data_IF_936919404025
#
_entry.id   IF_936919404025
#
_cell.length_a   1.000
_cell.length_b   1.000
_cell.length_c   1.000
_cell.angle_alpha   90.00
_cell.angle_beta   90.00
_cell.angle_gamma   90.00
#
_symmetry.space_group_name_H-M   'P 1'
#
loop_
_entity.id
_entity.type
_entity.pdbx_description
1 polymer ?
#
# COMPACT_ATOMS: atom_id res chain seq x y z
N UNK A 1 -16.69 12.73 -22.65
CA UNK A 1 -16.87 11.59 -21.16
C UNK A 1 -18.62 10.97 -21.02
N UNK A 2 -19.23 10.39 -21.29
CA UNK A 2 -20.78 10.18 -20.45
C UNK A 2 -20.57 9.56 -19.28
N UNK A 3 -21.20 9.82 -17.93
CA UNK A 3 -21.28 9.96 -16.70
C UNK A 3 -20.85 8.20 -16.74
N UNK A 4 -21.77 7.52 -18.21
CA UNK A 4 -21.89 6.12 -17.77
C UNK A 4 -20.26 5.25 -18.26
N UNK A 5 -19.70 5.80 -19.28
CA UNK A 5 -18.28 5.42 -19.14
C UNK A 5 -17.27 5.24 -17.64
N UNK A 6 -17.69 6.49 -16.86
CA UNK A 6 -17.02 6.23 -15.62
C UNK A 6 -17.23 5.54 -14.94
N UNK A 7 -18.51 5.46 -14.59
CA UNK A 7 -19.24 4.23 -14.02
C UNK A 7 -18.82 3.32 -14.39
N UNK A 8 -18.30 2.38 -15.96
CA UNK A 8 -18.17 1.04 -15.94
C UNK A 8 -16.73 1.22 -15.81
N UNK A 9 -15.91 2.20 -16.05
CA UNK A 9 -14.29 1.92 -15.60
C UNK A 9 -14.37 1.72 -14.12
N UNK A 10 -15.19 2.38 -13.14
CA UNK A 10 -15.35 2.06 -11.71
C UNK A 10 -15.66 0.53 -11.45
N UNK A 11 -16.13 0.22 -12.00
CA UNK A 11 -16.88 -0.82 -11.97
C UNK A 11 -15.97 -2.45 -12.54
N UNK A 12 -15.17 -1.76 -13.61
CA UNK A 12 -14.40 -3.01 -13.71
C UNK A 12 -12.87 -2.71 -12.83
N UNK A 13 -12.53 -1.56 -12.64
CA UNK A 13 -11.51 -1.92 -11.32
C UNK A 13 -12.14 -1.98 -10.20
N UNK A 14 -13.27 -1.97 -9.70
CA UNK A 14 -13.63 -2.72 -8.86
C UNK A 14 -13.62 -4.62 -8.65
N UNK A 15 -14.01 -4.91 -9.93
CA UNK A 15 -13.86 -6.29 -10.16
C UNK A 15 -12.47 -6.69 -10.25
N UNK A 16 -11.51 -5.99 -10.78
CA UNK A 16 -10.55 -6.55 -11.31
C UNK A 16 -9.67 -6.57 -9.56
N UNK A 17 -10.11 -5.37 -8.60
CA UNK A 17 -9.33 -5.19 -7.40
C UNK A 17 -9.62 -6.46 -6.45
N UNK A 18 -11.11 -6.95 -7.08
CA UNK A 18 -11.45 -7.96 -6.23
C UNK A 18 -10.56 -9.47 -6.67
N UNK A 19 -10.72 -9.94 -7.51
CA UNK A 19 -9.63 -11.05 -8.07
C UNK A 19 -8.30 -10.87 -8.16
N UNK A 20 -7.55 -9.57 -7.93
CA UNK A 20 -6.12 -9.50 -7.06
C UNK A 20 -6.10 -10.00 -6.01
N UNK A 21 -7.03 -9.02 -5.35
CA UNK A 21 -7.14 -9.73 -3.51
C UNK A 21 -7.72 -11.38 -3.58
N UNK A 22 -8.31 -12.01 -4.16
CA UNK A 22 -8.91 -13.05 -3.63
C UNK A 22 -7.58 -13.91 -4.25
N UNK A 23 -7.21 -13.34 -5.34
CA UNK A 23 -5.88 -14.82 -5.53
C UNK A 23 -3.92 -14.62 -4.98
N UNK A 24 -4.05 -13.10 -4.40
CA UNK A 24 -2.83 -13.06 -3.67
C UNK A 24 -2.41 -13.84 -2.49
N UNK A 25 -3.51 -14.86 -1.93
CA UNK A 25 -3.18 -15.38 -1.12
C UNK A 25 -2.25 -16.99 -1.71
N UNK A 26 -1.89 -17.01 -2.40
CA UNK A 26 -1.63 -18.10 -3.59
C UNK A 26 -0.19 -18.62 -2.54
N UNK A 27 1.14 -17.09 -2.33
CA UNK A 27 2.02 -17.60 -1.76
C UNK A 27 2.50 -17.65 -0.08
N UNK A 28 2.46 -18.66 0.56
CA UNK A 28 2.08 -19.10 1.87
C UNK A 28 3.47 -17.80 2.99
N UNK A 29 4.61 -17.82 2.24
CA UNK A 29 5.51 -16.79 2.63
C UNK A 29 5.46 -15.69 2.29
N UNK A 30 4.18 -14.88 1.33
CA UNK A 30 3.34 -13.35 1.13
C UNK A 30 2.57 -12.90 2.68
N UNK A 31 2.71 -12.20 3.38
CA UNK A 31 1.99 -11.68 4.66
C UNK A 31 1.08 -10.56 4.19
N UNK A 32 -0.06 -10.85 4.13
CA UNK A 32 -0.99 -9.60 4.04
C UNK A 32 -0.70 -8.97 5.08
N UNK A 33 -1.16 -7.10 5.03
CA UNK A 33 -1.35 -6.48 5.80
C UNK A 33 -2.53 -6.15 5.73
N UNK A 34 -3.29 -5.61 6.63
CA UNK A 34 -4.45 -5.40 7.30
C UNK A 34 -4.75 -3.27 6.53
N UNK A 35 -5.68 -2.78 6.03
CA UNK A 35 -5.98 -1.19 5.78
C UNK A 35 -5.05 -0.90 6.25
N UNK A 36 -4.74 -0.54 7.72
CA UNK A 36 -4.48 0.46 8.88
C UNK A 36 -2.81 0.22 8.65
N UNK A 37 -2.69 -0.82 8.62
CA UNK A 37 -0.74 -1.43 8.83
C UNK A 37 -0.26 -1.03 6.96
N UNK A 38 -1.43 -1.50 6.03
CA UNK A 38 -0.58 -1.51 4.50
C UNK A 38 -0.82 0.28 4.48
N UNK A 39 -1.48 1.23 5.27
CA UNK A 39 -1.16 2.55 5.09
C UNK A 39 -0.12 3.23 5.97
N UNK A 40 0.36 2.60 7.29
CA UNK A 40 1.31 2.64 7.72
C UNK A 40 2.67 2.49 7.11
N UNK A 41 3.18 1.23 6.63
CA UNK A 41 3.81 1.14 5.78
C UNK A 41 4.30 1.62 4.86
N UNK A 42 3.49 2.02 3.87
CA UNK A 42 3.30 3.37 2.69
C UNK A 42 3.91 4.62 2.95
N UNK A 43 3.44 4.89 4.15
CA UNK A 43 4.07 6.41 4.94
C UNK A 43 5.51 6.23 5.24
N UNK A 44 5.94 5.16 6.01
CA UNK A 44 7.01 4.88 6.47
C UNK A 44 8.04 4.27 4.93
N UNK A 45 7.84 3.59 4.34
CA UNK A 45 8.37 3.26 3.12
C UNK A 45 8.78 4.82 2.10
N UNK A 46 7.88 5.56 2.13
CA UNK A 46 7.71 7.08 1.52
C UNK A 46 8.71 7.91 2.25
N UNK A 47 8.92 8.02 3.63
CA UNK A 47 9.77 8.47 4.33
C UNK A 47 10.48 7.36 5.36
N UNK A 48 11.19 7.34 5.00
CA UNK A 48 12.39 6.38 6.59
C UNK A 48 12.58 7.09 7.52
N UNK A 49 12.42 6.50 8.37
CA UNK A 49 13.12 7.78 9.92
C UNK A 49 12.38 8.82 10.01
N UNK A 50 10.33 8.49 9.99
CA UNK A 50 9.33 9.10 9.94
C UNK A 50 9.20 8.74 11.69
N UNK A 51 8.49 10.04 12.45
CA UNK A 51 7.83 9.72 13.99
C UNK A 51 7.22 9.17 13.59
N UNK A 52 6.48 8.30 14.67
CA UNK A 52 4.95 7.70 14.89
C UNK A 52 3.68 8.76 14.86
N UNK A 53 4.18 10.38 15.08
CA UNK A 53 3.43 11.50 15.26
C UNK A 53 2.99 11.75 13.60
N UNK A 54 4.02 12.02 12.70
CA UNK A 54 4.13 12.09 11.15
C UNK A 54 3.05 11.38 10.57
N UNK A 55 3.41 10.34 10.98
CA UNK A 55 2.32 8.87 10.44
C UNK A 55 1.26 9.01 11.19
N UNK A 56 1.00 8.89 12.07
CA UNK A 56 -0.35 9.71 12.51
C UNK A 56 -1.46 10.41 11.67
N UNK A 57 -0.90 11.57 11.77
CA UNK A 57 -1.15 12.98 10.43
C UNK A 57 -1.17 12.66 9.20
N UNK A 58 -0.09 11.65 8.65
CA UNK A 58 -0.59 11.42 7.59
C UNK A 58 -1.24 10.12 7.07
N UNK A 59 -1.42 9.28 7.97
CA UNK A 59 -2.76 8.47 7.73
C UNK A 59 -4.20 8.48 8.05
N UNK A 60 -4.46 9.80 9.24
CA UNK A 60 -5.61 9.98 9.40
C UNK A 60 -5.79 9.06 10.60
N UNK A 61 -4.63 8.36 11.01
CA UNK A 61 -5.36 7.39 12.03
C UNK A 61 -5.44 7.60 14.02
N UNK A 62 -6.00 7.28 14.72
CA UNK A 62 -6.15 7.64 15.31
C UNK A 62 -4.60 7.30 16.24
N UNK A 63 -4.29 7.58 17.76
CA UNK A 63 -3.06 6.68 18.24
C UNK A 63 -3.26 5.80 18.79
N UNK A 64 -4.24 5.05 19.45
CA UNK A 64 -4.42 4.25 20.18
C UNK A 64 -4.67 2.77 18.25
N UNK A 65 -5.19 3.40 17.72
CA UNK A 65 -4.79 2.51 16.41
C UNK A 65 -3.58 2.36 15.67
N UNK A 66 -2.91 3.66 15.61
CA UNK A 66 -1.72 3.44 14.93
C UNK A 66 -0.48 2.82 15.86
N UNK A 67 -0.92 2.67 17.08
CA UNK A 67 0.14 1.93 18.10
C UNK A 67 0.01 0.51 18.13
N UNK A 68 -1.43 -0.09 17.50
CA UNK A 68 -1.87 -1.48 17.40
C UNK A 68 -1.49 -1.87 16.13
N UNK A 69 -1.05 -0.79 14.80
CA UNK A 69 -0.79 -1.21 13.64
C UNK A 69 0.65 -1.60 13.85
N UNK A 70 1.66 -0.39 14.96
CA UNK A 70 2.82 -0.30 15.07
C UNK A 70 3.52 -1.89 15.08
N UNK A 71 2.62 -2.11 16.20
CA UNK A 71 2.71 -3.25 16.98
C UNK A 71 2.92 -4.55 16.77
N UNK A 72 2.06 -4.75 15.49
CA UNK A 72 1.52 -6.10 15.02
C UNK A 72 2.58 -5.71 13.75
N UNK A 73 3.10 -4.71 13.16
CA UNK A 73 4.61 -4.69 12.00
C UNK A 73 5.40 -4.94 12.71
N UNK A 74 6.09 -4.56 13.80
CA UNK A 74 7.49 -4.74 14.70
C UNK A 74 7.07 -6.42 15.14
N UNK A 75 6.19 -6.87 15.59
CA UNK A 75 6.34 -8.27 16.04
C UNK A 75 6.32 -9.18 14.66
N UNK A 76 5.64 -8.81 13.37
CA UNK A 76 6.44 -9.58 12.44
C UNK A 76 7.96 -8.63 11.44
N UNK A 77 8.45 -8.33 12.20
CA UNK A 77 9.66 -7.61 11.10
C UNK A 77 9.72 -6.37 10.50
N UNK A 78 8.62 -5.69 10.09
CA UNK A 78 8.15 -5.47 8.89
C UNK A 78 8.72 -3.87 9.35
N UNK A 79 8.72 -3.29 10.51
CA UNK A 79 9.44 -2.10 11.18
C UNK A 79 10.45 -2.26 12.24
N UNK A 80 11.32 -1.26 12.11
CA UNK A 80 12.00 -0.85 13.69
C UNK A 80 11.80 0.09 13.87
N UNK A 81 12.04 0.29 15.04
CA UNK A 81 11.87 1.47 16.01
C UNK A 81 13.56 1.48 16.29
N UNK A 82 14.29 3.21 16.17
CA UNK A 82 15.80 3.59 16.60
C UNK A 82 15.10 4.67 17.15
N UNK A 83 15.30 4.60 18.34
CA UNK A 83 16.14 6.13 19.27
C UNK A 83 16.22 7.48 18.43
N UNK A 84 15.72 8.53 18.41
CA UNK A 84 16.28 9.75 17.65
C UNK A 84 17.72 10.19 18.63
N UNK A 85 18.98 10.25 17.14
CA UNK A 85 20.00 10.66 17.56
C UNK A 85 20.21 12.11 18.17
N UNK A 86 18.96 13.08 17.73
CA UNK A 86 18.73 14.55 18.35
C UNK A 86 17.80 14.41 19.41
N UNK A 87 17.01 13.66 19.94
CA UNK A 87 16.22 13.83 21.19
C UNK A 87 15.98 11.82 21.52
N UNK A 88 16.48 11.84 22.66
CA UNK A 88 16.30 10.48 23.28
C UNK A 88 15.13 10.18 23.84
N UNK A 89 14.18 11.13 23.69
CA UNK A 89 12.77 10.94 23.82
C UNK A 89 12.04 10.43 22.87
N UNK A 90 12.49 10.95 21.41
CA UNK A 90 12.37 10.39 20.24
C UNK A 90 12.32 9.32 19.69
N UNK A 91 11.66 9.03 18.95
CA UNK A 91 11.63 7.54 18.03
C UNK A 91 11.05 7.42 16.52
N UNK A 92 12.04 6.68 15.88
CA UNK A 92 12.04 6.99 14.24
C UNK A 92 11.76 5.68 13.94
N UNK A 93 10.84 5.98 12.66
CA UNK A 93 10.13 4.86 12.16
C UNK A 93 10.92 4.12 10.76
N UNK A 94 11.27 2.77 10.91
CA UNK A 94 12.32 2.22 9.60
C UNK A 94 11.90 1.55 9.01
N UNK A 95 11.75 0.98 7.67
CA UNK A 95 11.37 -0.15 7.39
C UNK A 95 12.13 -1.13 6.98
N UNK A 96 12.13 -2.68 7.22
CA UNK A 96 13.24 -3.64 7.14
C UNK A 96 13.25 -3.96 6.60
N UNK A 97 14.29 -4.72 5.85
CA UNK A 97 14.31 -5.19 4.21
C UNK A 97 13.29 -6.66 4.33
N UNK A 98 12.35 -7.19 5.26
CA UNK A 98 11.62 -8.38 5.50
C UNK A 98 10.53 -7.28 4.77
N UNK A 99 10.36 -6.13 5.28
CA UNK A 99 9.38 -5.57 4.31
C UNK A 99 8.97 -5.66 2.67
N UNK A 100 10.43 -5.22 2.39
CA UNK A 100 10.61 -4.91 1.14
C UNK A 100 10.54 -6.37 0.40
N UNK A 101 11.43 -7.45 0.73
CA UNK A 101 11.13 -9.01 0.55
C UNK A 101 9.91 -9.25 0.22
N UNK A 102 8.76 -9.30 1.69
CA UNK A 102 7.48 -9.48 0.78
C UNK A 102 6.66 -8.80 0.55
N UNK A 103 7.08 -7.15 0.34
CA UNK A 103 6.01 -6.24 -0.89
C UNK A 103 6.70 -7.11 -2.66
N UNK A 104 7.80 -7.60 -2.51
CA UNK A 104 8.08 -8.54 -3.81
C UNK A 104 7.68 -9.41 -4.52
N UNK A 105 7.02 -10.09 -3.35
CA UNK A 105 6.09 -11.27 -3.25
C UNK A 105 5.33 -10.93 -4.04
N UNK A 106 4.05 -10.23 -2.91
CA UNK A 106 2.77 -9.71 -3.36
C UNK A 106 2.91 -9.12 -4.91
N UNK A 107 3.89 -8.23 -5.28
CA UNK A 107 3.74 -7.81 -6.65
C UNK A 107 4.44 -8.85 -7.61
N UNK A 108 4.56 -9.26 -7.39
CA UNK A 108 5.09 -10.68 -8.78
C UNK A 108 3.84 -11.72 -8.26
N UNK A 109 2.92 -12.14 -7.43
CA UNK A 109 1.51 -12.48 -7.44
C UNK A 109 0.68 -11.72 -7.98
N UNK A 110 0.55 -10.44 -7.70
CA UNK A 110 -0.29 -9.65 -8.48
C UNK A 110 -0.45 -9.19 -10.00
N UNK A 111 1.34 -9.53 -10.33
CA UNK A 111 1.43 -9.80 -11.99
C UNK A 111 1.40 -11.14 -12.51
N UNK A 112 1.30 -11.52 -11.73
CA UNK A 112 0.81 -13.10 -12.09
C UNK A 112 -0.84 -13.37 -12.52
N UNK A 113 -1.31 -12.24 -11.23
CA UNK A 113 -2.60 -12.83 -11.45
C UNK A 113 -3.23 -12.27 -12.68
N UNK A 114 -2.87 -10.67 -13.04
CA UNK A 114 -3.31 -9.56 -13.84
C UNK A 114 -2.90 -10.21 -15.50
N UNK A 115 -1.80 -11.17 -15.43
CA UNK A 115 -1.49 -11.93 -16.98
C UNK A 115 -2.28 -12.97 -17.26
N UNK A 116 -3.26 -13.63 -16.00
CA UNK A 116 -4.19 -14.74 -16.49
C UNK A 116 -4.83 -14.26 -17.29
N UNK A 117 -5.53 -12.65 -17.32
CA UNK A 117 -6.54 -11.81 -17.44
C UNK A 117 -6.22 -11.17 -18.70
N UNK A 118 -4.96 -11.15 -19.42
CA UNK A 118 -4.48 -10.30 -20.31
C UNK A 118 -4.12 -10.93 -21.41
N UNK A 119 -3.58 -12.39 -21.08
CA UNK A 119 -3.44 -13.37 -22.11
C UNK A 119 -2.11 -12.87 -22.51
N UNK A 120 -2.03 -13.36 -23.54
CA UNK A 120 -0.60 -12.51 -24.48
C UNK A 120 -0.87 -10.94 -24.77
N UNK A 121 -1.79 -10.50 -25.03
CA UNK A 121 -1.95 -8.96 -25.35
C UNK A 121 -1.81 -8.59 -23.95
N UNK A 122 -1.02 -7.26 -23.38
CA UNK A 122 -0.44 -6.20 -22.78
C UNK A 122 -0.20 -4.85 -23.25
N UNK A 123 -0.75 -4.60 -24.68
CA UNK A 123 -0.19 -3.55 -25.39
C UNK A 123 -0.74 -2.11 -24.76
N UNK A 124 -2.18 -2.43 -24.33
CA UNK A 124 -2.73 -1.23 -23.37
C UNK A 124 -2.14 -0.94 -21.84
N UNK A 125 -1.39 -2.13 -21.20
CA UNK A 125 -1.49 -2.13 -19.81
C UNK A 125 -0.39 -0.70 -19.57
N UNK A 126 0.16 -0.06 -20.42
CA UNK A 126 1.07 1.08 -20.23
C UNK A 126 -0.10 2.65 -20.26
N UNK A 127 -0.96 2.42 -21.09
CA UNK A 127 -1.49 3.41 -21.37
C UNK A 127 -2.82 3.44 -19.58
N UNK A 128 -3.42 1.70 -19.34
CA UNK A 128 -4.16 2.01 -17.96
C UNK A 128 -3.39 2.61 -16.83
N UNK A 129 -2.13 1.97 -17.05
CA UNK A 129 -1.27 2.23 -15.91
C UNK A 129 -1.17 3.93 -15.46
N UNK A 130 -0.85 4.69 -16.92
CA UNK A 130 -0.74 5.85 -16.67
C UNK A 130 -2.19 6.44 -16.54
N UNK A 131 -3.33 5.87 -17.14
CA UNK A 131 -4.64 6.77 -16.40
C UNK A 131 -4.95 6.16 -14.97
N UNK A 132 -4.49 5.29 -14.66
CA UNK A 132 -4.73 5.04 -13.01
C UNK A 132 -4.15 6.00 -12.04
N UNK A 133 -2.96 6.31 -12.33
CA UNK A 133 -2.05 6.88 -11.41
C UNK A 133 -1.92 8.42 -11.73
N UNK A 134 -2.67 8.70 -12.42
CA UNK A 134 -3.72 10.41 -12.81
C UNK A 134 -4.96 10.22 -12.00
N UNK A 135 -5.59 9.04 -12.13
CA UNK A 135 -6.96 9.02 -11.09
C UNK A 135 -6.33 9.17 -9.76
N UNK A 136 -5.60 8.32 -9.38
CA UNK A 136 -5.16 8.03 -7.96
C UNK A 136 -4.53 9.51 -7.30
N UNK A 137 -3.68 10.22 -8.21
CA UNK A 137 -3.47 11.19 -7.94
C UNK A 137 -4.03 12.36 -7.57
N UNK A 138 -5.00 12.29 -8.47
CA UNK A 138 -6.37 13.33 -8.51
C UNK A 138 -7.23 13.13 -7.54
N UNK A 139 -7.96 11.71 -7.14
CA UNK A 139 -8.31 11.81 -5.68
C UNK A 139 -7.81 11.36 -4.40
N UNK A 140 -6.46 11.34 -3.75
CA UNK A 140 -5.95 11.79 -3.42
C UNK A 140 -5.40 13.21 -2.69
N UNK A 141 -5.60 14.18 -3.76
CA UNK A 141 -5.41 15.41 -4.03
C UNK A 141 -6.62 16.04 -3.50
N UNK A 142 -7.94 15.73 -3.95
CA UNK A 142 -9.61 15.85 -3.59
C UNK A 142 -9.92 15.69 -2.14
N UNK A 143 -9.06 14.81 -1.52
CA UNK A 143 -9.45 13.80 -0.03
C UNK A 143 -8.16 15.15 0.57
N UNK A 144 -7.62 15.97 0.61
CA UNK A 144 -6.87 16.23 1.67
C UNK A 144 -7.49 18.08 1.29
N UNK A 145 -8.35 18.04 0.88
CA UNK A 145 -9.64 19.73 0.25
C UNK A 145 -10.45 19.30 1.55
#
# INVERSE_FOLDING_TARGET
MEADDLAELAQLILNAAREIRFRSHVNPKAVMLNPSEAKVMTCIDAQPGVTPSAVAEATGLQRSNLSTALRGLEERGFVERRVDPHDRRGVNLYPTALSAENLALLQQEWAQTLALGLGDDDSDVVAAKRLLARLDAGLAAARRR
#
